data_IF_249940210070
#
_entry.id   IF_249940210070
#
_cell.length_a   1.000
_cell.length_b   1.000
_cell.length_c   1.000
_cell.angle_alpha   90.00
_cell.angle_beta   90.00
_cell.angle_gamma   90.00
#
_symmetry.space_group_name_H-M   'P 1'
#
loop_
_entity.id
_entity.type
_entity.pdbx_description
1 polymer ?
#
# COMPACT_ATOMS: atom_id res chain seq x y z
N UNK A 1 4.08 -6.09 -19.77
CA UNK A 1 4.00 -5.10 -19.33
C UNK A 1 5.15 -4.97 -18.54
N UNK A 2 6.09 -3.75 -18.77
CA UNK A 2 7.18 -3.47 -18.19
C UNK A 2 6.43 -2.72 -16.55
N UNK A 3 7.01 -3.54 -15.82
CA UNK A 3 6.56 -2.85 -13.99
C UNK A 3 7.07 -1.75 -13.95
N UNK A 4 7.50 -0.53 -13.99
CA UNK A 4 7.87 0.73 -13.58
C UNK A 4 8.17 0.60 -11.81
N UNK A 5 9.02 0.48 -11.08
CA UNK A 5 9.12 0.59 -9.24
C UNK A 5 8.67 2.25 -8.75
N UNK A 6 8.04 1.80 -8.22
CA UNK A 6 7.72 3.22 -7.26
C UNK A 6 8.60 3.85 -7.12
N UNK A 7 9.35 5.50 -7.32
CA UNK A 7 10.31 5.95 -6.34
C UNK A 7 10.23 5.81 -4.86
N UNK A 8 11.53 5.54 -4.71
CA UNK A 8 11.11 5.26 -3.38
C UNK A 8 12.22 6.73 -2.21
N UNK A 9 11.51 6.67 -1.37
CA UNK A 9 12.08 7.90 -0.20
C UNK A 9 11.92 7.34 1.05
N UNK A 10 13.14 7.88 1.85
CA UNK A 10 12.88 7.86 3.35
C UNK A 10 11.72 8.51 4.34
N UNK A 11 11.26 8.04 5.46
CA UNK A 11 10.34 8.72 5.77
C UNK A 11 10.43 9.93 5.99
N UNK A 12 11.28 10.44 7.06
CA UNK A 12 12.06 12.05 7.26
C UNK A 12 12.27 12.92 5.92
N UNK A 13 12.56 12.43 4.72
CA UNK A 13 12.88 13.39 3.29
C UNK A 13 11.49 13.40 3.05
N UNK A 14 10.20 12.80 3.50
CA UNK A 14 8.83 12.84 2.72
C UNK A 14 7.99 13.43 4.04
N UNK A 15 8.47 14.08 5.31
CA UNK A 15 7.58 14.54 6.05
C UNK A 15 6.97 13.40 7.26
N UNK A 16 7.57 12.38 6.55
CA UNK A 16 7.14 11.15 7.67
C UNK A 16 7.61 10.49 8.96
N UNK A 17 7.19 10.33 10.34
CA UNK A 17 7.94 10.13 11.36
C UNK A 17 7.87 8.52 11.23
N UNK A 18 9.41 8.91 11.19
CA UNK A 18 10.01 6.95 11.25
C UNK A 18 9.36 6.06 12.16
N UNK A 19 9.56 6.72 13.51
CA UNK A 19 9.09 6.35 14.77
C UNK A 19 7.71 6.06 14.82
N UNK A 20 6.74 6.77 14.14
CA UNK A 20 5.42 6.49 14.11
C UNK A 20 5.19 4.95 12.94
N UNK A 21 6.35 4.97 12.20
CA UNK A 21 5.92 3.60 11.30
C UNK A 21 6.23 2.43 11.81
N UNK A 22 7.43 2.51 12.98
CA UNK A 22 7.21 1.38 13.82
C UNK A 22 6.35 1.04 14.48
N UNK A 23 6.00 2.47 15.03
CA UNK A 23 4.82 1.87 16.49
C UNK A 23 3.46 1.31 15.82
N UNK A 24 3.61 1.39 14.63
CA UNK A 24 1.89 0.86 13.89
C UNK A 24 2.57 -0.27 13.66
N UNK A 25 3.67 -0.80 13.23
CA UNK A 25 4.12 -2.22 12.68
C UNK A 25 3.82 -2.88 14.24
N UNK A 26 4.44 -2.23 14.79
CA UNK A 26 4.07 -2.87 16.44
C UNK A 26 2.88 -3.48 17.06
N UNK A 27 2.25 -2.44 16.45
CA UNK A 27 0.37 -2.32 17.18
C UNK A 27 -0.22 -3.61 16.34
N UNK A 28 0.21 -3.74 14.98
CA UNK A 28 -0.11 -4.64 14.27
C UNK A 28 0.06 -6.10 14.46
N UNK A 29 1.53 -6.10 14.57
CA UNK A 29 1.81 -7.23 15.69
C UNK A 29 1.72 -7.79 16.76
N UNK A 30 1.45 -6.89 17.78
CA UNK A 30 0.90 -7.07 19.15
C UNK A 30 -0.83 -7.52 18.53
N UNK A 31 -1.58 -7.04 17.72
CA UNK A 31 -3.09 -7.25 17.63
C UNK A 31 -3.04 -8.86 17.47
N UNK A 32 -4.28 -9.50 18.72
CA UNK A 32 -4.14 -10.90 18.06
C UNK A 32 -5.37 -11.29 17.51
N UNK A 33 -6.14 -10.42 16.70
CA UNK A 33 -7.50 -10.38 15.61
C UNK A 33 -7.00 -9.67 14.44
N UNK A 34 -5.72 -9.58 14.46
CA UNK A 34 -5.12 -9.35 13.30
C UNK A 34 -4.59 -10.01 12.28
N UNK A 35 -4.37 -10.54 10.80
CA UNK A 35 -4.05 -10.90 10.64
C UNK A 35 -3.17 -10.32 9.14
N UNK A 36 -2.49 -9.39 9.35
CA UNK A 36 -1.99 -8.63 8.30
C UNK A 36 -1.26 -9.18 7.11
N UNK A 37 -1.60 -9.23 5.89
CA UNK A 37 -0.67 -9.49 4.41
C UNK A 37 0.06 -8.85 3.66
N UNK A 38 -0.02 -8.01 3.95
CA UNK A 38 0.96 -6.28 4.01
C UNK A 38 0.49 -4.85 3.87
N UNK A 39 1.82 -4.36 3.73
CA UNK A 39 1.88 -2.62 3.76
C UNK A 39 2.53 -1.98 3.38
N UNK A 40 2.07 -1.24 2.50
CA UNK A 40 2.58 0.11 1.60
C UNK A 40 1.77 1.42 1.92
N UNK A 41 3.42 2.19 2.46
CA UNK A 41 2.95 3.62 2.64
C UNK A 41 3.82 4.33 1.68
N UNK A 42 3.11 5.36 1.01
CA UNK A 42 3.27 6.44 -0.12
C UNK A 42 3.19 7.72 0.32
N UNK A 43 3.80 8.03 0.57
CA UNK A 43 3.72 10.32 0.25
C UNK A 43 3.77 11.13 -0.85
N UNK A 44 3.69 12.12 -1.41
CA UNK A 44 3.82 12.81 -2.18
C UNK A 44 4.97 11.90 -3.85
N UNK A 45 3.98 10.78 -3.93
CA UNK A 45 4.26 10.25 -5.12
C UNK A 45 5.45 9.05 -4.86
N UNK A 46 6.05 8.93 -3.54
CA UNK A 46 7.01 8.09 -3.46
C UNK A 46 6.94 7.36 -2.07
N UNK A 47 7.56 5.97 -2.40
CA UNK A 47 6.89 4.85 -1.63
C UNK A 47 8.15 5.22 -0.31
N UNK A 48 7.68 5.17 1.36
CA UNK A 48 8.26 5.31 2.30
C UNK A 48 8.08 4.46 3.20
N UNK A 49 7.45 3.08 3.14
CA UNK A 49 7.67 1.98 3.92
C UNK A 49 7.09 0.83 3.11
N UNK A 50 7.61 -0.20 2.59
CA UNK A 50 6.40 -1.64 2.47
C UNK A 50 7.11 -2.45 3.35
N UNK A 51 6.23 -3.57 3.19
CA UNK A 51 6.76 -5.05 3.67
C UNK A 51 5.21 -5.86 3.49
N UNK A 52 5.90 -7.24 3.96
CA UNK A 52 4.83 -8.51 3.54
C UNK A 52 5.28 -9.26 4.63
N UNK A 53 3.93 -9.78 5.67
CA UNK A 53 4.16 -11.25 6.23
C UNK A 53 4.07 -12.21 5.93
N UNK A 54 4.93 -13.23 5.78
CA UNK A 54 5.24 -14.69 5.60
C UNK A 54 3.38 -15.25 5.79
N UNK A 55 3.04 -16.07 4.78
CA UNK A 55 3.62 -16.22 3.69
C UNK A 55 2.97 -15.34 2.60
N UNK A 56 3.09 -14.12 2.78
CA UNK A 56 2.63 -13.24 1.52
C UNK A 56 3.78 -12.96 1.10
N UNK A 57 4.08 -12.73 -0.46
CA UNK A 57 4.88 -11.93 -0.81
C UNK A 57 4.61 -10.73 -1.61
N UNK A 58 4.89 -10.02 -2.15
CA UNK A 58 4.82 -8.79 -2.98
C UNK A 58 4.42 -9.40 -4.34
N UNK A 59 5.15 -10.24 -4.59
CA UNK A 59 4.42 -10.84 -6.64
C UNK A 59 3.26 -11.77 -6.58
N UNK A 60 2.63 -11.94 -4.89
CA UNK A 60 1.66 -13.14 -4.92
C UNK A 60 0.10 -12.51 -5.03
N UNK A 61 -0.21 -12.85 -6.23
CA UNK A 61 -1.96 -12.45 -6.31
C UNK A 61 -2.69 -12.10 -4.71
N UNK A 62 -3.45 -11.06 -4.73
CA UNK A 62 -4.36 -10.98 -3.87
C UNK A 62 -5.81 -11.36 -3.87
N UNK A 63 -6.40 -11.41 -2.76
CA UNK A 63 -7.84 -11.57 -3.12
C UNK A 63 -8.45 -9.98 -2.71
N UNK A 64 -9.31 -9.17 -3.77
CA UNK A 64 -9.28 -8.25 -2.99
C UNK A 64 -10.93 -7.35 -2.71
N UNK A 65 -11.42 -8.71 -3.03
CA UNK A 65 -12.87 -8.60 -2.83
C UNK A 65 -13.77 -6.91 -3.54
N UNK A 66 -14.16 -6.54 -2.37
CA UNK A 66 -14.96 -5.24 -2.91
C UNK A 66 -14.15 -4.34 -3.29
N UNK A 67 -12.50 -3.95 -3.22
CA UNK A 67 -11.70 -2.93 -3.81
C UNK A 67 -11.91 -3.41 -4.94
N UNK A 68 -12.21 -4.09 -6.08
CA UNK A 68 -12.66 -4.26 -7.42
C UNK A 68 -13.70 -2.71 -7.55
N UNK A 69 -14.44 -2.71 -6.85
CA UNK A 69 -15.70 -1.74 -6.96
C UNK A 69 -14.64 -0.24 -7.49
N UNK A 70 -13.84 0.12 -6.26
CA UNK A 70 -13.17 1.29 -6.62
C UNK A 70 -12.20 1.51 -7.99
N UNK A 71 -11.80 0.08 -8.48
CA UNK A 71 -11.42 0.29 -9.92
C UNK A 71 -12.30 0.42 -10.63
N UNK A 72 -12.92 -0.14 -10.41
CA UNK A 72 -14.46 0.08 -11.78
C UNK A 72 -15.09 1.37 -11.87
N UNK A 73 -15.08 2.07 -10.52
CA UNK A 73 -15.64 3.26 -10.76
C UNK A 73 -14.85 4.27 -10.95
N UNK A 74 -13.61 4.24 -10.57
CA UNK A 74 -12.37 5.27 -11.27
C UNK A 74 -12.05 4.94 -12.61
N UNK A 75 -12.63 3.91 -13.59
CA UNK A 75 -12.44 3.58 -14.90
C UNK A 75 -13.47 3.94 -15.43
N UNK A 76 -14.71 4.08 -14.87
CA UNK A 76 -16.17 4.60 -15.48
C UNK A 76 -16.10 6.29 -15.05
N UNK A 77 -15.08 6.83 -14.17
CA UNK A 77 -15.10 8.50 -14.30
C UNK A 77 -13.85 8.80 -15.08
N UNK A 78 -12.77 8.58 -15.26
CA UNK A 78 -12.24 8.45 -16.58
C UNK A 78 -12.44 8.64 -17.87
N UNK A 79 -13.44 7.51 -18.07
CA UNK A 79 -14.13 7.49 -19.14
C UNK A 79 -15.41 8.53 -19.65
N UNK A 80 -15.91 8.64 -18.64
CA UNK A 80 -16.46 10.11 -18.47
C UNK A 80 -16.08 11.26 -18.76
N UNK A 81 -15.02 12.09 -18.17
CA UNK A 81 -14.40 12.77 -18.29
C UNK A 81 -13.31 12.87 -19.38
N UNK A 82 -13.56 11.78 -20.42
CA UNK A 82 -12.62 11.37 -21.59
C UNK A 82 -13.75 12.16 -22.77
N UNK A 83 -15.20 11.91 -22.79
CA UNK A 83 -15.87 12.59 -23.83
C UNK A 83 -16.60 14.08 -23.51
#
# INVERSE_FOLDING_TARGET
MTSHPLPASGPAAQGVDASGVHAFLDALEAAPDIEPHGLMILRHGRLVASGWWAPCTAGRPQLLYSLSKSFTATAAALAEGRG
#
